data_IF_060579210243
#
_entry.id   IF_060579210243
#
_cell.length_a   1.000
_cell.length_b   1.000
_cell.length_c   1.000
_cell.angle_alpha   90.00
_cell.angle_beta   90.00
_cell.angle_gamma   90.00
#
_symmetry.space_group_name_H-M   'P 1'
#
loop_
_entity.id
_entity.type
_entity.pdbx_description
1 polymer ?
#
# COMPACT_ATOMS: atom_id res chain seq x y z
N UNK A 1 2.53 23.84 11.15
CA UNK A 1 2.93 23.50 9.73
C UNK A 1 2.55 21.59 10.44
N UNK A 2 2.02 21.02 9.46
CA UNK A 2 0.95 19.60 9.96
C UNK A 2 2.00 18.79 9.75
N UNK A 3 1.90 17.51 11.41
CA UNK A 3 2.43 16.22 11.53
C UNK A 3 2.05 15.32 10.89
N UNK A 4 3.22 14.52 10.17
CA UNK A 4 2.55 13.10 10.01
C UNK A 4 3.44 12.23 10.32
N UNK A 5 2.59 10.84 10.40
CA UNK A 5 3.55 9.83 10.83
C UNK A 5 3.24 8.77 9.53
N UNK A 6 4.52 7.85 9.67
CA UNK A 6 4.85 7.42 8.14
C UNK A 6 4.88 5.62 8.13
N UNK A 7 4.30 4.93 7.84
CA UNK A 7 4.30 3.46 7.65
C UNK A 7 5.05 2.80 5.97
N UNK A 8 5.67 2.02 6.05
CA UNK A 8 5.84 1.21 5.19
C UNK A 8 5.83 0.09 5.38
N UNK A 9 4.73 -1.23 4.64
CA UNK A 9 4.24 -2.38 4.35
C UNK A 9 5.11 -2.90 3.26
N UNK A 10 5.58 -4.26 3.25
CA UNK A 10 5.56 -5.02 2.43
C UNK A 10 4.43 -6.05 2.32
N UNK A 11 3.87 -6.03 1.05
CA UNK A 11 2.59 -7.04 0.50
C UNK A 11 3.03 -7.63 -0.51
N UNK A 12 3.48 -9.40 0.16
CA UNK A 12 4.27 -10.58 -0.31
C UNK A 12 3.19 -11.09 -1.73
N UNK A 13 3.92 -10.61 -2.61
CA UNK A 13 3.04 -10.93 -4.02
C UNK A 13 4.14 -12.11 -4.54
N UNK A 14 3.40 -13.15 -5.17
CA UNK A 14 4.27 -14.35 -6.12
C UNK A 14 4.81 -13.61 -7.17
N UNK A 15 5.94 -14.14 -7.59
CA UNK A 15 6.70 -13.12 -9.03
C UNK A 15 5.24 -13.51 -10.16
N UNK A 16 4.39 -12.79 -10.53
CA UNK A 16 3.56 -13.07 -11.85
C UNK A 16 4.32 -13.40 -12.86
N UNK A 17 3.86 -14.52 -13.52
CA UNK A 17 4.52 -14.88 -14.75
C UNK A 17 3.33 -15.34 -16.29
N UNK A 18 2.65 -14.86 -15.71
CA UNK A 18 1.37 -14.51 -16.22
C UNK A 18 0.43 -13.42 -16.29
N UNK A 19 -0.46 -12.64 -17.31
CA UNK A 19 -1.21 -11.40 -17.04
C UNK A 19 -2.38 -11.70 -16.04
N UNK A 20 -2.58 -13.13 -16.29
CA UNK A 20 -4.02 -13.63 -14.77
C UNK A 20 -2.91 -13.35 -13.49
N UNK A 21 -1.76 -13.72 -12.84
CA UNK A 21 -1.12 -13.15 -11.86
C UNK A 21 -1.03 -12.15 -11.49
N UNK A 22 -0.69 -10.95 -12.65
CA UNK A 22 -0.60 -9.63 -12.47
C UNK A 22 -2.02 -9.07 -12.10
N UNK A 23 -2.86 -9.45 -12.50
CA UNK A 23 -4.40 -9.24 -12.12
C UNK A 23 -4.53 -9.72 -10.65
N UNK A 24 -4.65 -10.85 -9.96
CA UNK A 24 -4.33 -11.30 -8.92
C UNK A 24 -3.45 -10.57 -7.90
N UNK A 25 -2.32 -10.21 -8.25
CA UNK A 25 -1.51 -9.36 -7.49
C UNK A 25 -1.95 -7.90 -7.30
N UNK A 26 -2.22 -7.76 -8.41
CA UNK A 26 -3.07 -6.17 -8.57
C UNK A 26 -4.36 -6.35 -7.38
N UNK A 27 -5.01 -6.89 -7.51
CA UNK A 27 -6.56 -6.81 -6.47
C UNK A 27 -5.95 -7.03 -5.32
N UNK A 28 -4.75 -8.21 -5.16
CA UNK A 28 -4.13 -8.07 -3.45
C UNK A 28 -3.74 -6.63 -3.23
N UNK A 29 -3.14 -6.33 -4.02
CA UNK A 29 -2.92 -4.44 -3.42
C UNK A 29 -3.83 -3.59 -3.36
N UNK A 30 -4.37 -3.75 -3.97
CA UNK A 30 -5.74 -3.30 -4.04
C UNK A 30 -6.55 -3.18 -2.71
N UNK A 31 -6.80 -4.70 -2.45
CA UNK A 31 -7.34 -5.15 -0.77
C UNK A 31 -6.84 -5.14 0.44
N UNK A 32 -5.70 -4.64 0.34
CA UNK A 32 -4.35 -4.33 1.91
C UNK A 32 -4.31 -2.49 1.60
N UNK A 33 -4.36 -2.08 0.53
CA UNK A 33 -4.30 -0.32 0.85
C UNK A 33 -5.57 0.14 1.08
N UNK A 34 -6.16 -0.73 0.42
CA UNK A 34 -7.85 0.22 0.64
C UNK A 34 -8.49 -0.46 2.73
N UNK A 35 -8.05 -1.19 2.95
CA UNK A 35 -7.95 -1.82 4.73
C UNK A 35 -6.87 -0.82 5.33
N UNK A 36 -6.17 -0.41 4.87
CA UNK A 36 -4.89 0.96 4.66
C UNK A 36 -5.62 1.81 5.33
N UNK A 37 -6.55 2.28 4.00
CA UNK A 37 -7.29 3.70 3.42
C UNK A 37 -8.26 3.83 4.32
N UNK A 38 -9.08 2.59 4.37
CA UNK A 38 -10.02 2.96 5.70
C UNK A 38 -9.42 2.82 7.37
N UNK A 39 -8.46 2.78 7.83
CA UNK A 39 -7.44 3.43 8.41
C UNK A 39 -6.92 4.53 8.67
N UNK A 40 -7.18 5.67 7.44
CA UNK A 40 -6.76 6.79 7.81
C UNK A 40 -5.31 6.77 6.79
N UNK A 41 -4.77 5.86 6.57
CA UNK A 41 -3.40 5.66 5.84
C UNK A 41 -3.80 6.04 4.38
N UNK A 42 -2.88 7.23 3.73
CA UNK A 42 -2.93 7.86 2.57
C UNK A 42 -1.25 7.31 1.57
N UNK A 43 -1.45 6.72 0.54
CA UNK A 43 -0.53 5.85 -0.24
C UNK A 43 -0.38 7.18 -1.08
N UNK A 44 1.36 6.80 -0.81
CA UNK A 44 2.33 7.99 -1.42
C UNK A 44 2.89 7.13 -2.36
N UNK A 45 3.76 5.83 -2.43
CA UNK A 45 4.37 5.35 -3.56
C UNK A 45 4.81 4.20 -3.58
N UNK A 46 4.64 3.51 -4.25
CA UNK A 46 5.47 1.40 -4.28
C UNK A 46 6.78 2.21 -4.79
N UNK A 47 7.86 1.40 -4.15
CA UNK A 47 9.76 1.44 -4.83
C UNK A 47 9.84 0.47 -3.85
N UNK A 48 10.92 -1.02 -5.02
CA UNK A 48 11.31 -2.13 -4.31
C UNK A 48 10.59 -3.23 -3.30
N UNK A 49 9.29 -2.95 -3.73
CA UNK A 49 8.52 -4.20 -3.91
C UNK A 49 7.91 -3.64 -1.88
N UNK A 50 7.64 -2.58 -1.30
CA UNK A 50 7.73 -1.84 -0.65
C UNK A 50 6.39 -0.75 -0.83
N UNK A 51 5.53 -0.50 -0.18
CA UNK A 51 4.33 0.44 0.17
C UNK A 51 4.75 1.60 0.84
N UNK A 52 4.85 2.53 0.58
CA UNK A 52 4.85 4.01 1.51
C UNK A 52 3.59 4.64 1.94
N UNK A 53 3.23 4.80 2.92
CA UNK A 53 2.07 5.27 3.61
C UNK A 53 2.58 7.08 4.27
N UNK A 54 1.30 7.72 4.28
CA UNK A 54 1.21 8.83 5.85
C UNK A 54 0.20 8.64 6.10
N UNK A 55 -0.23 9.39 7.33
CA UNK A 55 -1.33 9.51 8.00
C UNK A 55 -0.82 11.31 8.53
N UNK A 56 -2.12 11.92 8.23
CA UNK A 56 -1.48 13.20 8.98
C UNK A 56 -2.16 13.15 11.01
N UNK A 57 -1.05 13.47 11.78
CA UNK A 57 -0.92 13.35 13.31
C UNK A 57 -1.92 14.62 13.62
N UNK A 58 -3.13 14.18 13.76
CA UNK A 58 -4.02 15.23 14.16
C UNK A 58 -5.41 15.53 13.73
N UNK A 59 -6.69 15.46 14.14
CA UNK A 59 -7.37 16.40 14.59
C UNK A 59 -7.35 17.14 16.60
#
# INVERSE_FOLDING_TARGET
MKRFEYKVVAIPTAFAISTKQYEEAAQEFETQLNVLGAQGWEFIQRADGFFFLKREMGQ
#
